data_IF_745350762151
#
_entry.id   IF_745350762151
#
_cell.length_a   1.000
_cell.length_b   1.000
_cell.length_c   1.000
_cell.angle_alpha   90.00
_cell.angle_beta   90.00
_cell.angle_gamma   90.00
#
_symmetry.space_group_name_H-M   'P 1'
#
loop_
_entity.id
_entity.type
_entity.pdbx_description
1 polymer ?
#
# COMPACT_ATOMS: atom_id res chain seq x y z
N UNK A 1 12.86 11.10 24.06
CA UNK A 1 12.21 11.86 23.03
C UNK A 1 11.30 11.24 21.98
N UNK A 2 10.03 11.11 22.13
CA UNK A 2 9.33 10.11 21.00
C UNK A 2 9.04 10.26 19.94
N UNK A 3 10.70 10.92 19.26
CA UNK A 3 10.77 11.31 17.72
C UNK A 3 11.23 10.19 17.28
N UNK A 4 10.49 9.80 15.68
CA UNK A 4 10.99 9.04 14.68
C UNK A 4 11.29 10.01 13.25
N UNK A 5 12.68 9.89 13.12
CA UNK A 5 13.18 10.96 11.94
C UNK A 5 13.97 9.24 10.94
N UNK A 6 13.41 10.00 9.51
CA UNK A 6 13.39 9.12 8.56
C UNK A 6 14.41 9.94 6.99
N UNK A 7 15.23 9.86 6.58
CA UNK A 7 15.90 10.30 5.61
C UNK A 7 15.94 9.32 4.33
N UNK A 8 15.45 9.31 2.90
CA UNK A 8 15.19 9.39 1.52
C UNK A 8 16.02 9.99 0.84
N UNK A 9 16.81 9.00 -0.17
CA UNK A 9 17.46 9.65 -0.78
C UNK A 9 17.63 8.97 -2.13
N UNK A 10 17.48 9.72 -3.28
CA UNK A 10 17.95 9.06 -4.50
C UNK A 10 18.26 9.93 -5.44
N UNK A 11 19.57 8.97 -6.06
CA UNK A 11 20.13 9.31 -7.31
C UNK A 11 19.62 9.61 -9.00
N UNK A 12 18.35 9.75 -8.92
CA UNK A 12 17.36 9.72 -10.04
C UNK A 12 17.71 11.28 -10.80
N UNK A 13 16.46 11.60 -11.43
CA UNK A 13 16.91 13.29 -12.21
C UNK A 13 16.19 13.70 -11.85
N UNK A 14 16.00 14.06 -10.35
CA UNK A 14 15.01 14.88 -9.40
C UNK A 14 13.82 15.30 -9.86
N UNK A 15 13.30 16.15 -8.82
CA UNK A 15 11.59 16.56 -9.47
C UNK A 15 11.67 17.65 -10.17
N UNK A 16 12.60 18.63 -10.42
CA UNK A 16 12.33 19.73 -11.42
C UNK A 16 12.55 19.21 -13.04
N UNK A 17 13.13 18.23 -13.44
CA UNK A 17 13.85 17.42 -14.23
C UNK A 17 12.30 16.77 -14.63
N UNK A 18 11.68 15.76 -13.58
CA UNK A 18 10.55 15.09 -13.89
C UNK A 18 9.53 15.99 -14.30
N UNK A 19 9.21 16.81 -13.74
CA UNK A 19 8.01 18.12 -13.96
C UNK A 19 8.00 19.09 -15.27
N UNK A 20 9.17 19.67 -15.63
CA UNK A 20 9.75 20.57 -16.37
C UNK A 20 8.92 20.40 -17.75
N UNK A 21 8.42 19.09 -18.34
CA UNK A 21 8.26 18.84 -19.69
C UNK A 21 7.22 18.51 -19.42
N UNK A 22 5.87 18.57 -18.22
CA UNK A 22 4.70 17.99 -17.61
C UNK A 22 4.10 19.51 -18.27
N UNK A 23 2.16 19.46 -18.19
CA UNK A 23 1.63 20.39 -18.38
C UNK A 23 1.77 21.54 -17.07
N UNK A 24 2.35 21.33 -15.97
CA UNK A 24 3.00 22.05 -14.76
C UNK A 24 3.82 23.49 -15.09
N UNK A 25 4.79 22.88 -15.95
CA UNK A 25 5.96 23.76 -16.72
C UNK A 25 6.92 24.33 -15.14
N UNK A 26 7.65 23.85 -14.17
CA UNK A 26 8.13 24.62 -12.78
C UNK A 26 9.27 25.80 -13.73
N UNK A 27 9.43 26.68 -12.79
CA UNK A 27 10.73 27.64 -13.63
C UNK A 27 11.54 27.16 -13.03
N UNK A 28 11.40 27.03 -11.68
CA UNK A 28 12.67 26.60 -10.91
C UNK A 28 13.15 25.18 -10.19
N UNK A 29 13.78 24.95 -9.93
CA UNK A 29 13.92 23.72 -8.54
C UNK A 29 12.76 23.58 -7.48
N UNK A 30 12.93 25.28 -7.08
CA UNK A 30 11.96 25.28 -5.70
C UNK A 30 10.14 25.30 -5.90
N UNK A 31 9.97 25.93 -7.03
CA UNK A 31 8.41 25.58 -8.26
C UNK A 31 8.23 23.77 -8.12
N UNK A 32 9.15 23.43 -8.78
CA UNK A 32 8.72 21.94 -8.52
C UNK A 32 8.71 21.07 -7.34
N UNK A 33 9.61 21.57 -6.44
CA UNK A 33 9.34 21.01 -5.36
C UNK A 33 7.77 21.30 -4.42
N UNK A 34 7.68 22.51 -4.31
CA UNK A 34 6.47 23.39 -4.53
C UNK A 34 5.09 22.72 -4.56
N UNK A 35 5.27 22.42 -5.81
CA UNK A 35 4.16 21.56 -6.81
C UNK A 35 4.09 20.06 -6.79
N UNK A 36 4.91 19.41 -6.18
CA UNK A 36 5.48 17.91 -6.17
C UNK A 36 4.69 17.75 -4.71
N UNK A 37 4.73 19.00 -3.78
CA UNK A 37 3.84 18.59 -2.37
C UNK A 37 2.13 18.99 -2.08
N UNK A 38 2.18 18.97 -3.76
CA UNK A 38 0.38 19.06 -3.82
C UNK A 38 -0.20 18.20 -4.20
N UNK A 39 -1.46 18.53 -3.88
CA UNK A 39 -2.35 16.98 -4.40
C UNK A 39 -2.23 16.24 -5.81
N UNK A 40 -2.47 15.44 -6.56
CA UNK A 40 -2.33 14.79 -7.80
C UNK A 40 -1.36 15.86 -8.85
N UNK A 41 0.20 16.11 -8.52
CA UNK A 41 1.09 16.30 -9.30
C UNK A 41 1.76 15.14 -9.67
N UNK A 42 1.58 14.92 -10.49
CA UNK A 42 2.47 14.06 -11.64
C UNK A 42 2.90 14.14 -12.54
N UNK A 43 3.85 13.91 -13.18
CA UNK A 43 4.75 13.70 -14.51
C UNK A 43 3.94 12.95 -15.40
N UNK A 44 3.47 12.17 -15.42
CA UNK A 44 2.61 10.73 -15.66
C UNK A 44 1.42 10.31 -15.15
N UNK A 45 0.35 10.29 -15.30
CA UNK A 45 -1.03 9.90 -14.44
C UNK A 45 -0.86 8.30 -14.66
N UNK A 46 -0.09 7.53 -15.67
CA UNK A 46 -0.25 5.82 -15.64
C UNK A 46 0.92 5.45 -14.81
N UNK A 47 1.61 6.24 -14.26
CA UNK A 47 3.32 5.60 -13.74
C UNK A 47 2.75 6.25 -12.60
N UNK A 48 2.08 7.33 -11.78
CA UNK A 48 1.38 7.23 -10.47
C UNK A 48 0.31 8.63 -10.01
N UNK A 49 -0.26 8.15 -9.04
CA UNK A 49 -1.07 9.36 -8.54
C UNK A 49 -0.95 10.84 -8.57
N UNK A 50 0.62 11.07 -7.96
CA UNK A 50 1.25 12.15 -7.62
C UNK A 50 0.96 12.44 -6.13
N UNK A 51 0.27 11.37 -5.42
CA UNK A 51 -0.16 12.02 -4.17
C UNK A 51 0.95 11.10 -2.97
N UNK A 52 2.22 10.89 -3.15
CA UNK A 52 3.00 10.34 -2.41
C UNK A 52 3.62 11.50 -1.27
N UNK A 53 4.51 12.77 -2.25
CA UNK A 53 4.72 13.51 -1.46
C UNK A 53 3.50 14.47 -0.52
N UNK A 54 2.80 14.73 -1.05
CA UNK A 54 1.63 14.99 -0.79
C UNK A 54 1.01 14.65 0.36
N UNK A 55 0.93 13.31 0.16
CA UNK A 55 0.34 12.35 1.77
C UNK A 55 1.57 12.67 3.10
N UNK A 56 2.97 12.50 2.18
CA UNK A 56 3.93 12.85 3.85
C UNK A 56 3.64 13.82 4.39
N UNK A 57 3.71 15.21 3.42
CA UNK A 57 3.48 16.85 3.75
C UNK A 57 2.51 17.09 4.70
N UNK A 58 1.18 16.38 4.50
CA UNK A 58 0.27 16.18 5.27
C UNK A 58 0.15 15.40 6.37
N UNK A 59 0.99 14.26 6.57
CA UNK A 59 1.06 13.85 7.57
C UNK A 59 1.93 14.52 8.30
N UNK A 60 3.24 15.23 7.96
CA UNK A 60 3.84 15.80 8.98
C UNK A 60 3.22 17.11 9.49
N UNK A 61 2.28 17.64 8.65
CA UNK A 61 1.66 19.13 8.98
C UNK A 61 0.61 18.22 9.98
N UNK A 62 0.27 17.72 10.27
CA UNK A 62 -0.62 16.95 11.22
C UNK A 62 0.19 16.76 12.50
N UNK A 63 0.94 15.96 12.25
CA UNK A 63 1.80 15.50 13.19
C UNK A 63 3.14 16.50 14.29
N UNK A 64 2.19 17.77 13.66
CA UNK A 64 3.76 18.87 13.92
C UNK A 64 5.07 18.37 14.12
N UNK A 65 5.47 18.04 12.44
CA UNK A 65 6.59 17.24 12.46
C UNK A 65 7.59 18.30 12.04
N UNK A 66 8.37 18.22 11.01
CA UNK A 66 9.73 18.68 10.28
C UNK A 66 9.92 17.53 8.81
N UNK A 67 10.02 18.68 8.10
CA UNK A 67 10.29 18.16 6.81
C UNK A 67 10.83 18.89 5.75
N UNK A 68 11.93 18.19 5.43
CA UNK A 68 13.16 18.77 4.51
C UNK A 68 13.21 18.03 3.03
N UNK A 69 12.78 18.91 2.15
CA UNK A 69 12.97 18.38 0.89
C UNK A 69 14.23 19.25 -0.19
N UNK A 70 14.94 18.13 -0.54
CA UNK A 70 16.11 19.24 -1.42
C UNK A 70 15.91 18.57 -2.60
N UNK A 71 16.08 18.89 -3.96
CA UNK A 71 15.85 18.46 -4.96
C UNK A 71 16.73 19.40 -6.36
N UNK A 72 17.96 18.37 -6.41
CA UNK A 72 18.67 19.64 -7.65
C UNK A 72 19.12 20.18 -6.80
N UNK A 73 18.99 21.89 -7.31
CA UNK A 73 19.76 23.29 -6.16
C UNK A 73 18.20 23.54 -5.58
N UNK A 74 17.50 22.96 -5.77
CA UNK A 74 16.10 24.00 -4.61
C UNK A 74 16.30 22.99 -3.18
N UNK A 75 15.30 24.01 -2.80
CA UNK A 75 14.98 23.22 -1.04
C UNK A 75 13.67 23.79 -0.75
N UNK A 76 13.31 23.03 -0.20
CA UNK A 76 12.22 23.30 1.03
C UNK A 76 12.30 22.67 2.32
N UNK A 77 11.66 23.51 3.49
CA UNK A 77 11.78 23.03 4.56
C UNK A 77 10.35 23.57 5.18
N UNK A 78 9.55 22.57 5.93
CA UNK A 78 8.75 23.09 6.65
C UNK A 78 9.26 22.63 8.45
N UNK A 79 8.46 23.21 8.86
CA UNK A 79 8.78 23.37 10.64
C UNK A 79 7.50 23.15 11.48
N UNK A 80 7.97 22.43 12.54
CA UNK A 80 6.60 22.48 13.38
C UNK A 80 5.87 22.77 14.22
N UNK A 81 6.71 24.68 13.61
CA UNK A 81 5.29 25.68 13.83
C UNK A 81 4.57 26.16 12.87
N UNK A 82 4.59 25.35 12.02
CA UNK A 82 3.72 25.87 10.56
C UNK A 82 4.80 26.74 9.35
N UNK A 83 5.97 27.48 9.59
CA UNK A 83 6.81 27.62 9.27
C UNK A 83 7.29 27.25 8.34
N UNK A 84 7.68 27.56 6.62
CA UNK A 84 8.65 27.15 5.32
C UNK A 84 9.25 27.98 5.37
N UNK A 85 10.49 27.00 4.79
CA UNK A 85 11.47 28.30 4.22
C UNK A 85 11.66 27.48 2.84
N UNK A 86 11.99 28.06 1.97
CA UNK A 86 12.11 27.94 0.59
C UNK A 86 13.61 28.44 0.20
N UNK A 87 14.71 27.45 -0.74
CA UNK A 87 15.65 28.10 -1.57
C UNK A 87 15.89 27.96 -2.77
N UNK A 88 15.43 28.83 -3.78
CA UNK A 88 15.60 28.24 -5.65
C UNK A 88 16.78 27.44 -5.65
N UNK A 89 17.64 28.21 -5.38
CA UNK A 89 19.59 27.76 -5.04
C UNK A 89 20.26 27.87 -3.96
N UNK A 90 20.55 26.38 -3.34
CA UNK A 90 21.52 25.86 -2.41
C UNK A 90 22.99 26.46 -2.92
N UNK A 91 23.49 27.06 -2.16
CA UNK A 91 24.91 27.44 -2.11
C UNK A 91 25.71 26.45 -2.37
N UNK A 92 26.83 25.98 -3.14
CA UNK A 92 27.92 24.80 -3.00
C UNK A 92 27.24 23.76 -3.30
N UNK A 93 26.12 24.00 -4.02
CA UNK A 93 25.41 22.81 -4.95
C UNK A 93 25.60 22.57 -6.54
N UNK A 94 26.04 21.90 -6.55
CA UNK A 94 26.45 21.62 -8.27
C UNK A 94 25.44 22.12 -9.43
N UNK A 95 25.53 22.58 -10.41
CA UNK A 95 24.26 22.80 -10.99
C UNK A 95 23.83 21.79 -11.66
N UNK A 96 25.23 20.37 -12.08
CA UNK A 96 24.58 18.85 -12.30
C UNK A 96 23.86 18.13 -11.55
N UNK A 97 23.39 18.85 -10.12
CA UNK A 97 23.25 17.84 -9.56
C UNK A 97 21.80 17.63 -9.57
N UNK A 98 21.02 16.39 -9.82
CA UNK A 98 19.62 16.00 -9.84
C UNK A 98 19.11 15.20 -8.60
N UNK A 99 19.64 14.67 -7.53
CA UNK A 99 19.76 13.68 -6.76
C UNK A 99 18.62 14.46 -5.93
N UNK A 100 17.67 13.79 -5.57
CA UNK A 100 16.42 14.46 -4.40
C UNK A 100 16.58 13.33 -2.84
N UNK A 101 16.91 14.58 -1.68
CA UNK A 101 16.95 14.07 -0.36
C UNK A 101 15.20 14.61 0.23
N UNK A 102 14.86 13.53 0.39
CA UNK A 102 13.54 13.94 1.92
C UNK A 102 13.84 13.38 3.37
N UNK A 103 14.20 14.05 3.95
CA UNK A 103 14.59 14.21 5.40
C UNK A 103 13.33 14.47 5.94
N UNK A 104 12.69 13.89 6.86
CA UNK A 104 11.15 14.19 7.82
C UNK A 104 11.69 13.76 9.22
N UNK A 105 10.89 14.29 10.51
CA UNK A 105 10.99 13.85 11.79
C UNK A 105 9.53 14.05 11.90
N UNK A 106 8.87 12.70 12.72
CA UNK A 106 7.77 13.25 13.29
C UNK A 106 7.43 12.64 14.77
N UNK A 107 6.91 13.35 15.16
CA UNK A 107 6.27 12.94 16.86
C UNK A 107 5.32 12.49 17.13
N UNK A 108 5.42 11.27 17.73
CA UNK A 108 4.58 10.14 17.91
C UNK A 108 3.91 10.00 19.37
N UNK A 109 4.43 11.37 20.31
CA UNK A 109 3.57 11.21 21.61
C UNK A 109 2.37 11.06 21.61
N UNK A 110 1.60 11.99 20.16
CA UNK A 110 0.58 12.29 19.94
C UNK A 110 -0.26 11.10 19.37
N UNK A 111 -1.25 10.42 19.43
CA UNK A 111 -2.25 10.08 18.22
C UNK A 111 -2.42 10.29 17.21
N UNK A 112 -1.88 9.71 16.12
CA UNK A 112 -2.30 10.53 14.74
C UNK A 112 -3.19 9.83 14.17
N UNK A 113 -3.79 9.97 13.43
CA UNK A 113 -4.99 8.93 12.98
C UNK A 113 -4.52 9.43 11.26
N UNK A 114 -4.07 8.22 10.47
CA UNK A 114 -3.17 8.20 8.91
C UNK A 114 -4.28 8.52 8.29
N UNK A 115 -5.75 8.01 8.50
CA UNK A 115 -6.87 8.26 7.43
C UNK A 115 -7.24 9.84 7.69
N UNK A 116 -6.97 10.38 9.01
CA UNK A 116 -7.25 11.70 9.33
C UNK A 116 -6.42 13.03 8.22
N UNK A 117 -5.26 12.19 8.29
CA UNK A 117 -3.68 13.15 7.94
C UNK A 117 -3.98 12.50 6.27
N UNK A 118 -4.27 11.68 5.47
CA UNK A 118 -4.07 11.64 3.85
C UNK A 118 -5.81 11.61 3.48
N UNK A 119 -6.26 12.58 3.36
CA UNK A 119 -7.48 13.53 2.66
C UNK A 119 -7.03 13.49 1.23
N UNK A 120 -7.36 12.95 0.39
CA UNK A 120 -7.48 12.86 -1.18
C UNK A 120 -8.92 13.53 -1.63
N UNK A 121 -9.02 14.09 -2.88
CA UNK A 121 -10.22 14.65 -3.54
C UNK A 121 -11.57 14.57 -2.56
N UNK A 122 -11.23 15.03 -1.42
CA UNK A 122 -12.33 15.52 -0.30
C UNK A 122 -12.87 14.11 0.37
N UNK A 123 -11.97 13.28 0.24
CA UNK A 123 -12.29 11.73 0.84
C UNK A 123 -11.39 10.96 1.90
N UNK A 124 -11.67 10.84 2.84
CA UNK A 124 -10.70 10.23 4.03
C UNK A 124 -9.95 8.88 2.99
N UNK A 125 -8.55 8.78 3.08
CA UNK A 125 -7.55 7.66 2.49
C UNK A 125 -7.61 6.67 3.75
N UNK A 126 -8.25 5.52 3.38
CA UNK A 126 -8.77 4.47 4.21
C UNK A 126 -7.19 3.84 4.26
N UNK A 127 -6.76 3.28 5.28
CA UNK A 127 -5.57 2.21 5.46
C UNK A 127 -5.37 1.53 4.52
N UNK A 128 -6.53 0.87 4.31
CA UNK A 128 -6.67 -0.09 3.32
C UNK A 128 -6.63 -0.26 1.93
N UNK A 129 -6.74 1.24 1.43
CA UNK A 129 -6.46 2.00 0.13
C UNK A 129 -4.85 1.33 -0.12
N UNK A 130 -3.89 2.16 0.99
CA UNK A 130 -2.63 1.93 0.75
C UNK A 130 -1.91 0.38 0.50
N UNK A 131 -2.59 -0.27 1.48
CA UNK A 131 -2.53 -1.86 0.87
C UNK A 131 -2.82 -2.52 -0.42
N UNK A 132 -4.13 -2.19 -0.96
CA UNK A 132 -4.87 -2.05 -2.21
C UNK A 132 -3.88 -1.66 -3.10
N UNK A 133 -3.13 -0.74 -3.43
CA UNK A 133 -2.60 -0.11 -4.38
C UNK A 133 -1.72 -1.24 -4.64
N UNK A 134 -1.21 -2.36 -3.92
CA UNK A 134 -0.10 -3.36 -4.11
C UNK A 134 -0.78 -4.28 -4.42
N UNK A 135 -2.10 -4.48 -4.63
CA UNK A 135 -2.99 -5.85 -5.60
C UNK A 135 -3.44 -5.33 -6.34
N UNK A 136 -3.73 -3.73 -6.46
CA UNK A 136 -4.72 -3.57 -7.70
C UNK A 136 -3.83 -3.54 -8.91
N UNK A 137 -4.44 -4.62 -10.33
CA UNK A 137 -4.07 -4.14 -11.13
C UNK A 137 -4.41 -2.60 -11.92
N UNK A 138 -3.96 -2.10 -13.09
CA UNK A 138 -3.96 -0.84 -14.18
C UNK A 138 -5.73 -0.31 -14.43
N UNK A 139 -6.27 -1.82 -14.08
CA UNK A 139 -7.72 -1.79 -13.64
C UNK A 139 -9.01 -1.72 -12.76
N UNK A 140 -7.90 -1.42 -11.90
CA UNK A 140 -8.54 -1.58 -10.72
C UNK A 140 -9.17 -3.12 -10.14
N UNK A 141 -8.41 -4.08 -10.56
CA UNK A 141 -8.79 -5.74 -10.41
C UNK A 141 -8.06 -5.71 -9.25
N UNK A 142 -8.61 -6.46 -8.06
CA UNK A 142 -7.42 -7.11 -7.12
C UNK A 142 -7.05 -8.26 -7.35
N UNK A 143 -5.78 -8.22 -7.22
CA UNK A 143 -5.00 -9.52 -7.65
C UNK A 143 -3.92 -10.17 -6.56
N UNK A 144 -4.09 -10.56 -5.65
CA UNK A 144 -3.56 -11.39 -4.70
C UNK A 144 -2.91 -12.84 -5.23
N UNK A 145 -1.14 -12.29 -5.60
CA UNK A 145 -0.47 -13.78 -5.88
C UNK A 145 0.08 -14.46 -4.50
N UNK A 146 -0.20 -15.37 -4.37
CA UNK A 146 -0.15 -16.24 -3.10
C UNK A 146 1.59 -16.61 -3.31
N UNK A 147 2.14 -16.77 -3.64
CA UNK A 147 3.95 -17.23 -3.99
C UNK A 147 4.30 -15.90 -3.04
N UNK A 148 4.27 -14.66 -3.63
CA UNK A 148 4.83 -13.33 -3.40
C UNK A 148 4.62 -13.21 -2.24
N UNK A 149 3.43 -13.19 -1.55
CA UNK A 149 2.96 -12.70 -0.12
C UNK A 149 2.85 -13.90 0.84
N UNK A 150 2.72 -15.30 0.33
CA UNK A 150 3.07 -16.06 1.64
C UNK A 150 4.80 -16.24 1.49
N UNK A 151 4.72 -16.24 3.45
CA UNK A 151 6.46 -16.92 3.23
C UNK A 151 6.65 -18.52 3.15
N UNK A 152 6.12 -18.69 2.23
CA UNK A 152 6.04 -20.42 1.90
C UNK A 152 4.54 -20.61 1.97
N UNK A 153 3.71 -21.76 1.66
CA UNK A 153 2.69 -22.64 1.45
C UNK A 153 2.85 -23.53 2.49
N UNK A 154 3.94 -23.76 3.08
CA UNK A 154 4.25 -25.03 4.10
C UNK A 154 3.26 -25.55 5.60
N UNK A 155 2.88 -23.88 6.20
CA UNK A 155 2.37 -23.53 7.44
C UNK A 155 1.03 -23.15 7.57
N UNK A 156 0.42 -23.56 8.90
CA UNK A 156 -1.04 -22.49 9.13
C UNK A 156 -0.60 -21.59 9.33
N UNK A 157 0.73 -21.05 9.90
CA UNK A 157 0.59 -19.57 10.28
C UNK A 157 0.84 -18.51 9.16
N UNK A 158 1.59 -18.88 8.08
CA UNK A 158 2.06 -18.27 6.92
C UNK A 158 0.34 -17.86 6.44
N UNK A 159 -0.52 -19.55 6.30
CA UNK A 159 -2.11 -19.01 6.02
C UNK A 159 -2.35 -18.23 6.72
N UNK A 160 -2.68 -18.08 7.98
CA UNK A 160 -3.61 -17.11 8.65
C UNK A 160 -3.16 -15.56 8.30
N UNK A 161 -1.96 -15.38 8.33
CA UNK A 161 -1.50 -14.02 7.52
C UNK A 161 -2.16 -13.78 6.68
N UNK A 162 -1.97 -14.69 5.25
CA UNK A 162 -2.70 -14.39 3.69
C UNK A 162 -4.01 -14.47 3.75
N UNK A 163 -4.23 -15.17 4.91
CA UNK A 163 -5.76 -15.01 4.87
C UNK A 163 -6.74 -13.77 5.69
N UNK A 164 -6.14 -13.22 6.53
CA UNK A 164 -6.15 -11.83 7.31
C UNK A 164 -6.27 -10.61 6.35
N UNK A 165 -4.95 -10.38 5.44
CA UNK A 165 -5.43 -9.54 4.77
C UNK A 165 -5.92 -9.90 3.54
N UNK A 166 -6.18 -10.87 2.86
CA UNK A 166 -7.69 -11.55 2.17
C UNK A 166 -9.17 -10.92 2.73
N UNK A 167 -9.13 -11.37 3.97
CA UNK A 167 -10.62 -10.78 4.72
C UNK A 167 -10.35 -9.30 4.65
N UNK A 168 -9.28 -8.29 4.94
CA UNK A 168 -9.34 -7.12 5.38
C UNK A 168 -9.61 -6.60 3.95
N UNK A 169 -8.99 -6.94 2.93
CA UNK A 169 -9.33 -6.62 1.49
C UNK A 169 -10.96 -6.63 1.13
N UNK A 170 -11.53 -8.18 1.45
CA UNK A 170 -12.81 -8.11 0.65
C UNK A 170 -13.86 -6.99 1.80
N UNK A 171 -13.24 -6.76 2.95
CA UNK A 171 -14.34 -6.85 3.59
C UNK A 171 -14.59 -4.88 3.89
N UNK A 172 -13.15 -4.17 3.43
CA UNK A 172 -13.08 -2.70 3.62
C UNK A 172 -13.50 -2.22 2.07
N UNK A 173 -12.87 -3.03 0.95
CA UNK A 173 -13.50 -2.72 -0.41
C UNK A 173 -14.45 -3.15 -1.21
N UNK A 174 -15.30 -4.19 -0.45
CA UNK A 174 -16.19 -5.18 -1.21
C UNK A 174 -16.10 -5.31 -2.35
N UNK A 175 -14.90 -5.68 -2.91
CA UNK A 175 -14.34 -5.89 -4.41
C UNK A 175 -14.07 -7.45 -4.45
N UNK A 176 -14.24 -7.96 -5.59
CA UNK A 176 -14.28 -9.16 -5.75
C UNK A 176 -12.44 -9.19 -5.90
N UNK A 177 -11.58 -10.45 -5.32
CA UNK A 177 -10.61 -10.25 -5.11
C UNK A 177 -9.99 -11.62 -6.03
N UNK A 178 -8.91 -11.68 -7.08
CA UNK A 178 -8.50 -12.59 -7.32
C UNK A 178 -7.13 -13.85 -6.86
N UNK A 179 -7.08 -14.65 -6.56
CA UNK A 179 -6.09 -15.35 -5.63
C UNK A 179 -5.45 -15.77 -6.50
N UNK A 180 -4.11 -15.82 -6.99
CA UNK A 180 -3.30 -16.29 -8.07
C UNK A 180 -2.59 -17.24 -7.19
N UNK A 181 -2.29 -18.43 -7.69
CA UNK A 181 -1.67 -19.33 -7.85
C UNK A 181 0.03 -20.09 -8.38
N UNK A 182 0.12 -18.51 -9.43
CA UNK A 182 0.90 -19.25 -10.36
C UNK A 182 2.76 -18.94 -9.62
N UNK A 183 3.44 -20.69 -9.60
CA UNK A 183 4.44 -20.45 -9.18
C UNK A 183 4.52 -21.40 -7.91
N UNK A 184 3.39 -21.37 -7.43
CA UNK A 184 2.45 -22.20 -6.22
C UNK A 184 2.57 -24.13 -6.65
N UNK A 185 3.98 -24.41 -6.43
CA UNK A 185 3.72 -26.04 -7.01
C UNK A 185 3.88 -26.98 -5.78
N UNK A 186 3.45 -26.67 -4.37
CA UNK A 186 3.09 -27.28 -2.97
C UNK A 186 2.94 -26.27 -1.93
N UNK A 187 1.86 -27.27 -1.35
CA UNK A 187 1.14 -27.07 -0.32
C UNK A 187 0.68 -27.89 0.78
N UNK A 188 0.66 -27.47 1.84
CA UNK A 188 0.29 -28.30 2.95
C UNK A 188 -1.25 -28.03 2.94
N UNK A 189 -1.56 -29.29 3.70
CA UNK A 189 -3.09 -29.71 3.88
C UNK A 189 -3.51 -28.10 4.95
N UNK A 190 -2.60 -28.30 5.90
CA UNK A 190 -2.82 -27.44 7.42
C UNK A 190 -2.54 -25.91 6.67
N UNK A 191 -1.78 -25.56 5.70
CA UNK A 191 -2.42 -24.05 4.84
C UNK A 191 -3.95 -23.74 4.19
N UNK A 192 -3.37 -25.13 3.39
CA UNK A 192 -4.97 -25.30 2.64
C UNK A 192 -6.21 -24.69 3.16
N UNK A 193 -6.48 -25.72 4.19
CA UNK A 193 -7.40 -25.85 5.24
C UNK A 193 -7.53 -24.29 6.08
N UNK A 194 -6.70 -24.00 6.45
CA UNK A 194 -6.34 -22.68 7.30
C UNK A 194 -6.71 -21.00 6.11
N UNK A 195 -6.36 -21.25 4.99
CA UNK A 195 -6.33 -19.99 3.50
C UNK A 195 -7.90 -20.53 3.63
N UNK A 196 -8.18 -20.99 2.87
CA UNK A 196 -9.20 -21.35 2.04
C UNK A 196 -10.31 -22.14 2.12
N UNK A 197 -10.75 -23.36 3.25
CA UNK A 197 -11.35 -24.14 4.02
C UNK A 197 -12.43 -23.18 4.78
N UNK A 198 -11.22 -22.11 6.05
CA UNK A 198 -11.67 -21.61 6.69
C UNK A 198 -12.58 -19.99 6.04
N UNK A 199 -11.39 -19.67 4.97
CA UNK A 199 -11.85 -18.52 4.49
C UNK A 199 -13.75 -18.89 3.57
N UNK A 200 -13.53 -19.78 3.08
CA UNK A 200 -15.24 -20.25 2.34
C UNK A 200 -15.87 -20.43 3.60
N UNK A 201 -16.30 -20.51 4.78
CA UNK A 201 -16.56 -21.26 6.51
C UNK A 201 -17.08 -19.49 6.32
N UNK A 202 -16.16 -18.75 6.67
CA UNK A 202 -16.51 -17.25 7.15
C UNK A 202 -16.90 -16.55 6.27
N UNK A 203 -17.15 -16.59 4.77
CA UNK A 203 -18.05 -15.62 3.91
C UNK A 203 -19.17 -16.40 3.36
N UNK A 204 -19.59 -17.85 3.75
CA UNK A 204 -20.40 -18.86 3.32
C UNK A 204 -20.20 -18.83 1.71
N UNK A 205 -20.86 -19.60 1.22
CA UNK A 205 -21.08 -20.27 -0.38
C UNK A 205 -21.23 -19.09 -0.94
N UNK A 206 -22.58 -18.46 -0.87
CA UNK A 206 -22.55 -17.39 -1.83
C UNK A 206 -21.52 -16.10 -1.70
N UNK A 207 -21.20 -15.51 -0.90
CA UNK A 207 -20.28 -14.49 -0.83
C UNK A 207 -18.80 -14.83 -1.37
N UNK A 208 -18.26 -16.14 -1.03
CA UNK A 208 -17.48 -16.71 -1.47
C UNK A 208 -17.09 -16.43 -3.09
N UNK A 209 -18.37 -17.37 -3.90
CA UNK A 209 -18.51 -17.21 -5.04
C UNK A 209 -18.14 -15.90 -5.74
N UNK A 210 -18.69 -14.82 -4.80
CA UNK A 210 -18.99 -13.48 -5.74
C UNK A 210 -17.60 -12.62 -5.51
N UNK A 211 -17.42 -13.16 -4.43
CA UNK A 211 -16.04 -12.13 -4.36
C UNK A 211 -14.37 -12.59 -4.16
N UNK A 212 -14.61 -14.30 -4.22
CA UNK A 212 -13.17 -15.13 -4.49
C UNK A 212 -12.98 -15.50 -5.94
N UNK A 213 -12.18 -15.39 -6.95
CA UNK A 213 -11.73 -16.14 -8.02
C UNK A 213 -10.42 -16.77 -7.92
N UNK A 214 -10.55 -17.74 -8.25
CA UNK A 214 -9.22 -18.73 -7.82
C UNK A 214 -8.52 -18.82 -9.58
N UNK A 215 -7.45 -18.60 -9.18
CA UNK A 215 -6.53 -19.04 -10.72
C UNK A 215 -5.35 -19.39 -10.67
N UNK A 216 -4.89 -20.12 -11.65
CA UNK A 216 -3.73 -20.92 -11.83
C UNK A 216 -3.11 -21.62 -10.99
N UNK A 217 -3.89 -22.71 -10.38
CA UNK A 217 -3.83 -23.67 -9.47
C UNK A 217 -3.61 -24.75 -10.33
N UNK A 218 -3.23 -25.61 -9.74
CA UNK A 218 -2.42 -26.84 -10.21
C UNK A 218 -3.32 -27.80 -9.56
N UNK A 219 -3.69 -28.77 -10.82
CA UNK A 219 -4.68 -29.84 -10.65
C UNK A 219 -4.71 -30.46 -8.89
N UNK A 220 -3.13 -30.96 -9.05
CA UNK A 220 -2.89 -31.50 -7.47
C UNK A 220 -3.41 -30.83 -6.16
N UNK A 221 -3.06 -29.36 -5.93
CA UNK A 221 -3.54 -28.59 -5.47
C UNK A 221 -5.10 -27.99 -5.41
N UNK A 222 -5.66 -28.37 -6.48
CA UNK A 222 -7.37 -28.51 -6.69
C UNK A 222 -7.71 -29.44 -6.07
N UNK A 223 -7.13 -30.37 -6.32
CA UNK A 223 -7.81 -31.54 -5.29
C UNK A 223 -7.94 -31.13 -3.59
N UNK A 224 -6.27 -31.26 -3.07
CA UNK A 224 -6.26 -30.86 -1.89
C UNK A 224 -7.27 -29.65 -1.35
N UNK A 225 -7.44 -28.53 -1.62
CA UNK A 225 -8.26 -27.60 -1.73
C UNK A 225 -9.94 -27.89 -1.16
N UNK A 226 -10.06 -28.63 -2.59
CA UNK A 226 -11.31 -29.06 -2.49
C UNK A 226 -11.54 -30.37 -1.31
N UNK A 227 -10.99 -31.39 -1.07
CA UNK A 227 -11.14 -31.88 0.23
C UNK A 227 -11.07 -31.11 1.08
N UNK A 228 -10.17 -30.46 1.85
CA UNK A 228 -10.17 -29.50 2.92
C UNK A 228 -11.43 -28.64 2.90
N UNK A 229 -11.86 -27.92 2.03
CA UNK A 229 -13.10 -27.62 2.37
C UNK A 229 -14.47 -28.39 2.39
N UNK A 230 -14.47 -29.47 1.69
CA UNK A 230 -15.43 -30.19 2.06
C UNK A 230 -15.29 -30.53 3.65
N UNK A 231 -14.10 -31.43 4.06
CA UNK A 231 -14.12 -31.84 5.48
C UNK A 231 -14.42 -30.47 6.59
N UNK A 232 -14.59 -29.13 6.35
CA UNK A 232 -14.30 -28.01 7.38
C UNK A 232 -16.31 -28.16 6.73
N UNK A 233 -16.75 -28.80 6.24
CA UNK A 233 -18.27 -28.34 5.61
C UNK A 233 -18.79 -28.98 6.66
N UNK A 234 -18.30 -30.42 6.65
CA UNK A 234 -18.52 -31.84 7.42
C UNK A 234 -18.54 -31.48 8.71
N UNK A 235 -17.36 -31.06 9.26
CA UNK A 235 -17.00 -30.38 10.73
C UNK A 235 -18.37 -29.93 11.36
N UNK A 236 -18.81 -28.65 10.32
CA UNK A 236 -19.33 -27.57 10.82
C UNK A 236 -20.65 -28.05 10.54
N UNK A 237 -21.36 -28.67 10.00
CA UNK A 237 -22.76 -29.34 10.25
C UNK A 237 -22.47 -30.06 11.16
N UNK A 238 -21.38 -31.24 11.60
CA UNK A 238 -21.92 -31.89 12.95
C UNK A 238 -21.83 -31.08 14.12
N UNK A 239 -21.09 -29.82 14.10
CA UNK A 239 -20.88 -29.42 15.76
C UNK A 239 -22.11 -28.62 15.56
N UNK A 240 -22.87 -28.06 14.41
CA UNK A 240 -24.59 -27.31 14.46
C UNK A 240 -25.51 -28.72 15.23
N UNK A 241 -25.15 -30.26 14.67
CA UNK A 241 -26.14 -31.05 15.40
C UNK A 241 -25.86 -31.48 16.89
N UNK A 242 -24.52 -31.01 17.30
CA UNK A 242 -24.39 -31.65 18.95
C UNK A 242 -24.48 -30.45 19.67
N UNK A 243 -25.21 -28.81 19.60
CA UNK A 243 -25.15 -28.42 20.17
C UNK A 243 -27.07 -28.23 20.17
N UNK A 244 -28.06 -28.84 19.50
CA UNK A 244 -29.43 -29.74 19.79
C UNK A 244 -29.78 -30.50 20.23
#
# INVERSE_FOLDING_TARGET
TQNSALTVFDSGQGIYNSLKDSKYHPRTPVDAITLAIQEEITRDKEIGQGNGLFGLHSIIQQGKGSLSIVSGRGSYSYFPDGNTKTYPYLPFVSSQNQCTTIDFQLNYAKDMSLGDSLFFRGKKYEIVNLLLERYEDDYGHVSYKIKEHAEGTGTRQAAIRVKNEIINIIREEKKPITLDFDGVDVMSSSFADELLAKLFIDLGLFQFNLLVKLINIEESLQMLLHKSVLQRIVESMNEENEDV
#
